data_IF_142763357871
#
_entry.id   IF_142763357871
#
_cell.length_a   1.000
_cell.length_b   1.000
_cell.length_c   1.000
_cell.angle_alpha   90.00
_cell.angle_beta   90.00
_cell.angle_gamma   90.00
#
_symmetry.space_group_name_H-M   'P 1'
#
loop_
_entity.id
_entity.type
_entity.pdbx_description
1 polymer ?
#
# COMPACT_ATOMS: atom_id res chain seq x y z
N UNK A 1 24.46 13.88 14.38
CA UNK A 1 23.41 13.01 14.73
C UNK A 1 22.36 12.85 12.96
N UNK A 2 22.68 11.77 12.43
CA UNK A 2 21.48 12.16 11.51
C UNK A 2 19.80 11.84 11.96
N UNK A 3 19.21 12.48 12.42
CA UNK A 3 18.08 12.17 12.81
C UNK A 3 17.35 11.00 11.98
N UNK A 4 16.62 10.34 12.72
CA UNK A 4 15.99 9.07 12.43
C UNK A 4 14.97 9.43 11.98
N UNK A 5 14.36 8.86 10.66
CA UNK A 5 13.22 9.14 10.34
C UNK A 5 12.17 8.29 10.83
N UNK A 6 11.25 8.69 11.91
CA UNK A 6 9.72 7.56 12.35
C UNK A 6 8.32 8.13 11.39
N UNK A 7 7.97 6.66 11.40
CA UNK A 7 6.73 6.94 10.94
C UNK A 7 5.52 6.91 11.96
N UNK A 8 4.47 7.41 11.81
CA UNK A 8 3.39 7.46 12.41
C UNK A 8 2.49 7.27 11.37
N UNK A 9 1.10 6.35 12.26
CA UNK A 9 0.10 6.33 11.53
C UNK A 9 -1.39 6.18 12.36
N UNK A 10 -1.80 6.95 11.58
CA UNK A 10 -3.90 7.43 11.04
C UNK A 10 -4.13 5.92 10.77
N UNK A 11 -4.62 5.24 11.42
CA UNK A 11 -4.82 3.42 11.23
C UNK A 11 -6.77 4.28 11.50
N UNK A 12 -7.42 4.08 11.16
CA UNK A 12 -9.15 4.45 10.41
C UNK A 12 -9.74 3.03 10.04
N UNK A 13 -11.30 2.91 10.78
CA UNK A 13 -12.45 2.35 10.66
C UNK A 13 -12.95 2.41 8.73
N UNK A 14 -13.52 1.24 8.46
CA UNK A 14 -14.34 1.74 7.10
C UNK A 14 -14.91 2.50 7.38
N UNK A 15 -15.57 3.04 7.96
CA UNK A 15 -16.66 3.87 8.07
C UNK A 15 -15.91 5.55 8.44
N UNK A 16 -14.85 5.14 8.63
CA UNK A 16 -13.88 6.74 9.01
C UNK A 16 -14.56 7.54 10.64
N UNK A 17 -14.91 6.50 11.52
CA UNK A 17 -15.27 6.96 12.75
C UNK A 17 -14.66 6.92 13.61
N UNK A 18 -13.61 5.62 13.98
CA UNK A 18 -12.49 5.18 14.76
C UNK A 18 -11.16 5.43 14.21
N UNK A 19 -10.02 6.10 15.17
CA UNK A 19 -9.37 5.72 14.63
C UNK A 19 -8.35 4.80 15.95
N UNK A 20 -7.14 4.33 15.81
CA UNK A 20 -6.48 3.20 16.16
C UNK A 20 -5.59 4.40 17.86
N UNK A 21 -5.66 4.28 18.80
CA UNK A 21 -4.54 5.10 19.77
C UNK A 21 -3.57 3.68 20.19
N UNK A 22 -2.19 4.21 20.49
CA UNK A 22 -1.73 3.55 21.80
C UNK A 22 -2.13 4.08 23.54
N UNK A 23 -2.05 3.58 24.21
CA UNK A 23 -1.97 3.84 25.71
C UNK A 23 -0.67 3.58 26.18
N UNK A 24 -0.34 5.06 26.24
CA UNK A 24 1.27 5.37 27.12
C UNK A 24 1.36 4.82 28.78
N UNK A 25 2.01 4.69 28.68
CA UNK A 25 2.15 3.74 30.66
C UNK A 25 2.23 5.14 31.49
N UNK A 26 2.68 6.64 31.05
CA UNK A 26 3.46 7.92 31.83
C UNK A 26 2.29 8.47 32.25
N UNK A 27 1.00 9.17 31.51
CA UNK A 27 0.38 9.95 31.88
C UNK A 27 -1.54 9.49 31.73
N UNK A 28 -1.86 8.04 31.21
CA UNK A 28 -3.21 7.84 30.39
C UNK A 28 -3.25 8.66 29.22
N UNK A 29 -2.06 9.01 28.79
CA UNK A 29 -2.18 10.00 27.01
C UNK A 29 -2.41 8.63 25.95
N UNK A 30 -2.47 9.15 25.12
CA UNK A 30 -3.25 8.80 24.30
C UNK A 30 -1.81 8.86 23.33
N UNK A 31 -1.33 8.52 21.96
CA UNK A 31 -0.96 8.82 20.87
C UNK A 31 -1.18 7.55 19.78
N UNK A 32 -0.87 8.54 18.45
CA UNK A 32 -1.13 7.48 17.03
C UNK A 32 0.11 6.73 17.50
N UNK A 33 -0.21 5.12 16.62
CA UNK A 33 1.05 4.33 16.55
C UNK A 33 2.09 4.64 15.99
N UNK A 34 3.84 4.15 15.91
CA UNK A 34 4.93 5.01 15.64
C UNK A 34 5.65 3.92 15.41
N UNK A 35 6.81 4.26 14.77
CA UNK A 35 7.73 3.30 14.50
C UNK A 35 8.77 3.49 13.85
N UNK A 36 10.07 3.41 13.63
CA UNK A 36 11.07 3.89 12.65
C UNK A 36 11.49 2.60 11.95
N UNK A 37 11.12 2.71 10.33
CA UNK A 37 10.94 1.90 9.24
C UNK A 37 12.16 1.20 9.39
N UNK A 38 12.24 0.01 8.72
CA UNK A 38 13.84 -0.13 8.28
C UNK A 38 14.26 -0.22 6.77
N UNK A 39 13.41 0.62 6.40
CA UNK A 39 13.59 1.33 4.31
C UNK A 39 12.30 2.37 4.62
N UNK A 40 13.47 2.82 3.92
CA UNK A 40 12.54 4.59 3.92
C UNK A 40 11.95 4.87 2.51
N UNK A 41 11.90 3.97 1.51
CA UNK A 41 11.78 4.28 0.56
C UNK A 41 9.50 4.51 0.24
N UNK A 42 9.62 6.07 0.02
CA UNK A 42 8.08 6.25 0.41
C UNK A 42 6.96 5.23 -0.30
N UNK A 43 7.14 4.62 -1.26
CA UNK A 43 6.09 3.61 -2.35
C UNK A 43 5.47 2.28 -1.29
N UNK A 44 7.10 1.98 -0.45
CA UNK A 44 7.11 0.65 0.10
C UNK A 44 6.14 0.86 0.93
N UNK A 45 4.92 -0.38 1.11
CA UNK A 45 3.99 -0.64 2.62
C UNK A 45 4.37 -1.75 3.13
N UNK A 46 4.78 -2.66 3.08
CA UNK A 46 4.95 -4.03 3.57
C UNK A 46 5.24 -3.64 5.09
N UNK A 47 6.71 -3.04 5.26
CA UNK A 47 6.73 -3.08 6.78
C UNK A 47 5.93 -2.11 7.90
N UNK A 48 4.98 -1.00 6.69
CA UNK A 48 4.03 -0.27 7.72
C UNK A 48 3.05 -1.78 7.91
N UNK A 49 2.44 -2.14 6.69
CA UNK A 49 1.36 -3.28 7.48
C UNK A 49 2.16 -4.43 8.17
N UNK A 50 3.26 -5.07 8.20
CA UNK A 50 3.77 -5.75 9.25
C UNK A 50 4.16 -5.60 10.46
N UNK A 51 4.39 -4.02 10.49
CA UNK A 51 4.16 -3.65 12.04
C UNK A 51 3.06 -3.50 12.55
N UNK A 52 1.73 -3.41 11.80
CA UNK A 52 0.57 -3.38 12.18
C UNK A 52 -0.32 -4.68 12.43
N UNK A 53 -0.09 -5.66 12.03
CA UNK A 53 -0.17 -7.04 11.98
C UNK A 53 0.82 -7.35 13.53
N UNK A 54 1.97 -7.03 13.32
CA UNK A 54 2.92 -7.50 14.38
C UNK A 54 2.33 -7.24 15.74
N UNK A 55 1.88 -6.18 15.98
CA UNK A 55 1.83 -5.31 17.17
C UNK A 55 0.02 -5.13 17.88
N UNK A 56 -0.54 -5.02 16.45
CA UNK A 56 -1.78 -4.67 16.55
C UNK A 56 -2.93 -5.69 16.08
N UNK A 57 -2.29 -6.88 15.66
CA UNK A 57 -2.92 -8.04 15.09
C UNK A 57 -3.70 -7.51 14.29
N UNK A 58 -4.09 -6.84 13.10
CA UNK A 58 -4.73 -6.62 12.14
C UNK A 58 -4.59 -6.34 10.97
N UNK A 59 -5.18 -6.66 10.12
CA UNK A 59 -4.87 -6.40 8.23
C UNK A 59 -5.35 -4.89 7.79
N UNK A 60 -4.22 -4.55 7.32
CA UNK A 60 -4.63 -2.96 7.13
C UNK A 60 -3.81 -2.71 5.57
N UNK A 61 -4.44 -1.25 4.93
CA UNK A 61 -4.34 -1.03 3.48
C UNK A 61 -3.94 0.08 3.90
N UNK A 62 -2.13 0.38 3.28
CA UNK A 62 -1.85 2.19 3.34
C UNK A 62 -2.74 2.62 2.21
N UNK A 63 -3.74 3.70 2.60
CA UNK A 63 -4.20 4.81 1.39
C UNK A 63 -2.88 5.46 0.80
N UNK A 64 -2.42 6.14 2.02
CA UNK A 64 -1.41 7.54 1.77
C UNK A 64 -0.41 7.74 2.36
N UNK A 65 0.62 8.37 2.12
CA UNK A 65 1.08 9.89 3.13
C UNK A 65 0.44 11.15 2.64
N UNK A 66 0.04 11.54 4.59
CA UNK A 66 -0.97 12.47 4.66
C UNK A 66 -0.12 13.63 4.66
N UNK A 67 1.34 13.55 5.24
CA UNK A 67 2.02 14.72 5.85
C UNK A 67 3.16 13.87 5.88
N UNK A 68 4.41 15.39 6.08
CA UNK A 68 5.57 14.87 6.66
C UNK A 68 5.84 16.04 7.04
N UNK A 69 6.32 16.17 8.33
CA UNK A 69 6.64 17.07 9.25
C UNK A 69 8.16 16.81 9.96
N UNK A 70 9.32 17.85 9.45
CA UNK A 70 10.67 17.30 9.72
C UNK A 70 10.76 15.87 9.37
N UNK A 71 11.68 15.11 10.53
CA UNK A 71 11.85 13.26 10.37
C UNK A 71 10.55 12.59 10.68
N UNK A 72 9.52 13.14 10.52
CA UNK A 72 7.64 12.43 10.72
C UNK A 72 7.53 12.41 9.65
N UNK A 73 7.25 10.89 8.98
CA UNK A 73 5.99 10.93 8.10
C UNK A 73 4.70 9.90 8.13
N UNK A 74 3.40 10.62 8.33
CA UNK A 74 2.62 10.54 8.68
C UNK A 74 1.49 9.91 7.73
N UNK A 75 1.57 8.24 7.84
CA UNK A 75 0.96 8.09 7.06
C UNK A 75 -0.92 7.63 6.96
N UNK A 76 -1.81 7.59 6.45
CA UNK A 76 -3.20 7.29 6.43
C UNK A 76 -3.50 5.92 5.70
N UNK A 77 -4.28 5.07 6.74
CA UNK A 77 -4.22 3.63 6.98
C UNK A 77 -5.79 3.53 6.95
N UNK A 78 -6.09 2.31 6.05
CA UNK A 78 -7.77 1.23 6.78
C UNK A 78 -7.30 0.27 7.36
N UNK A 79 -7.74 0.10 8.45
CA UNK A 79 -8.26 -1.32 8.68
C UNK A 79 -9.12 -2.11 7.80
N UNK A 80 -8.68 -3.35 7.72
CA UNK A 80 -9.68 -4.45 6.97
C UNK A 80 -10.46 -5.20 7.49
N UNK A 81 -10.18 -5.52 8.74
CA UNK A 81 -10.99 -6.13 9.58
C UNK A 81 -11.87 -5.40 10.54
N UNK A 82 -12.29 -6.01 11.44
CA UNK A 82 -13.21 -5.47 12.22
C UNK A 82 -12.62 -4.84 13.52
N UNK A 83 -12.47 -3.75 13.84
CA UNK A 83 -12.10 -3.44 15.02
C UNK A 83 -12.33 -4.11 16.29
N UNK A 84 -10.98 -5.24 16.37
CA UNK A 84 -11.21 -6.28 17.69
C UNK A 84 -11.64 -5.30 18.88
N UNK A 85 -11.66 -6.23 20.17
CA UNK A 85 -12.27 -6.03 21.39
C UNK A 85 -11.03 -4.90 21.99
N UNK A 86 -11.52 -4.06 23.05
CA UNK A 86 -10.25 -3.69 24.44
C UNK A 86 -8.96 -4.21 24.80
N UNK A 87 -8.00 -3.84 23.56
CA UNK A 87 -6.37 -4.23 24.27
C UNK A 87 -5.79 -3.18 25.55
N UNK A 88 -5.27 -4.10 26.59
CA UNK A 88 -4.06 -3.15 27.38
C UNK A 88 -3.38 -2.26 26.99
N UNK A 89 -3.08 -2.28 25.81
CA UNK A 89 -1.86 -1.25 25.38
C UNK A 89 -2.05 -0.32 23.97
N UNK A 90 -3.97 -0.46 23.54
CA UNK A 90 -4.16 0.32 22.20
C UNK A 90 -6.11 0.19 22.54
N UNK A 91 -6.32 1.06 21.89
CA UNK A 91 -7.83 1.82 21.81
C UNK A 91 -8.01 2.27 20.79
N UNK A 92 -9.37 1.38 20.09
CA UNK A 92 -10.15 2.50 19.60
C UNK A 92 -11.05 3.33 20.03
N UNK A 93 -10.99 4.95 19.39
CA UNK A 93 -11.59 5.88 19.53
C UNK A 93 -12.68 6.54 18.75
N UNK A 94 -13.82 6.97 18.85
CA UNK A 94 -14.33 7.55 18.05
C UNK A 94 -14.02 9.01 18.01
N UNK A 95 -13.68 9.61 16.62
CA UNK A 95 -12.89 10.72 16.84
C UNK A 95 -14.19 11.75 17.15
N UNK A 96 -15.26 11.54 17.33
CA UNK A 96 -16.48 12.42 17.71
C UNK A 96 -15.98 12.92 19.26
N UNK A 97 -15.73 11.87 20.08
CA UNK A 97 -15.60 11.73 21.18
C UNK A 97 -13.95 12.02 21.89
N UNK A 98 -13.03 12.42 21.20
CA UNK A 98 -11.73 12.27 21.59
C UNK A 98 -11.93 13.72 21.96
N UNK A 99 -11.94 13.81 23.08
CA UNK A 99 -11.84 14.81 23.87
C UNK A 99 -9.97 15.34 23.70
N UNK A 100 -9.45 16.40 23.35
CA UNK A 100 -8.72 16.88 22.85
C UNK A 100 -7.25 16.23 24.38
N UNK A 101 -7.90 16.88 25.70
CA UNK A 101 -7.31 16.23 27.06
C UNK A 101 -6.47 15.24 26.93
N UNK A 102 -6.33 14.33 25.96
CA UNK A 102 -5.64 12.80 26.12
C UNK A 102 -4.93 12.51 25.16
N UNK A 103 -4.45 13.68 24.03
CA UNK A 103 -3.68 13.76 22.87
C UNK A 103 -2.79 14.41 23.56
N UNK A 104 -1.21 13.44 23.06
CA UNK A 104 0.19 14.54 23.24
C UNK A 104 -0.16 15.86 21.68
N UNK A 105 0.21 16.93 22.30
CA UNK A 105 -0.01 18.16 21.78
C UNK A 105 0.43 18.33 20.22
N UNK A 106 1.58 17.29 19.93
CA UNK A 106 1.91 17.06 18.51
C UNK A 106 0.68 15.82 17.48
N UNK A 107 0.19 15.17 18.08
CA UNK A 107 -0.82 14.28 17.89
C UNK A 107 -2.34 14.78 17.77
N UNK A 108 -2.51 15.55 18.89
CA UNK A 108 -3.79 16.72 18.54
C UNK A 108 -3.29 17.53 17.51
N UNK A 109 -2.30 17.97 17.44
CA UNK A 109 -1.97 18.88 15.84
C UNK A 109 -2.90 17.99 14.70
N UNK A 110 -1.82 16.82 14.85
CA UNK A 110 -1.83 16.16 13.58
C UNK A 110 -3.57 15.19 13.29
N UNK A 111 -3.76 15.44 14.42
CA UNK A 111 -5.59 14.46 14.56
C UNK A 111 -6.56 16.07 13.49
N UNK A 112 -6.29 17.70 14.37
CA UNK A 112 -7.03 18.14 14.13
C UNK A 112 -6.96 18.67 12.29
N UNK A 113 -5.99 18.23 11.83
CA UNK A 113 -5.00 18.61 10.48
C UNK A 113 -5.61 17.65 9.55
N UNK A 114 -5.95 16.48 9.98
CA UNK A 114 -6.42 15.55 9.13
C UNK A 114 -7.60 15.38 9.15
N UNK A 115 -8.42 15.61 10.63
CA UNK A 115 -10.15 16.06 10.09
C UNK A 115 -10.48 17.37 9.04
N UNK A 116 -9.76 18.33 9.39
CA UNK A 116 -9.72 19.64 8.23
C UNK A 116 -9.17 19.47 7.24
N UNK A 117 -8.41 18.49 6.42
CA UNK A 117 -8.11 18.29 5.31
C UNK A 117 -9.10 17.71 4.12
N UNK A 118 -9.30 18.74 3.30
CA UNK A 118 -10.53 18.13 2.35
C UNK A 118 -10.18 16.69 1.69
N UNK A 119 -10.91 15.92 1.00
CA UNK A 119 -10.47 14.74 0.60
C UNK A 119 -10.14 15.03 -0.75
N UNK A 120 -8.70 15.16 -1.07
CA UNK A 120 -7.90 15.27 -1.93
C UNK A 120 -8.16 13.94 -3.31
N UNK A 121 -9.19 13.13 -3.08
CA UNK A 121 -9.18 11.74 -3.45
C UNK A 121 -9.59 11.83 -4.95
N UNK A 122 -8.19 12.20 -5.93
CA UNK A 122 -8.20 11.60 -7.28
C UNK A 122 -7.94 10.13 -7.71
N UNK A 123 -7.69 9.51 -6.32
CA UNK A 123 -6.67 8.45 -6.49
C UNK A 123 -7.74 7.26 -6.21
N UNK A 124 -8.05 6.36 -7.10
CA UNK A 124 -8.54 5.35 -6.47
C UNK A 124 -8.33 3.70 -5.33
N UNK A 125 -7.10 3.81 -5.24
CA UNK A 125 -6.75 3.22 -4.48
C UNK A 125 -6.42 4.00 -2.73
N UNK A 126 -6.78 5.48 -2.99
CA UNK A 126 -6.67 6.24 -1.70
C UNK A 126 -7.99 5.87 -0.62
N UNK A 127 -8.54 5.94 -2.07
CA UNK A 127 -10.20 5.55 -0.82
C UNK A 127 -10.65 4.53 -0.06
N UNK A 128 -11.08 4.95 0.67
CA UNK A 128 -11.49 3.89 1.79
C UNK A 128 -12.60 2.46 1.30
N UNK A 129 -12.38 1.54 1.31
CA UNK A 129 -13.22 0.32 1.02
C UNK A 129 -12.25 -0.03 -0.68
N UNK A 130 -11.69 0.88 -0.91
CA UNK A 130 -11.53 0.36 -2.93
C UNK A 130 -10.43 -0.98 -2.63
N UNK A 131 -9.68 -1.28 -1.97
CA UNK A 131 -8.95 -2.68 -1.48
C UNK A 131 -10.00 -3.64 -1.78
N UNK A 132 -11.05 -3.87 -1.22
CA UNK A 132 -11.92 -4.96 -0.45
C UNK A 132 -12.82 -4.95 -1.29
N UNK A 133 -13.01 -4.27 -2.62
CA UNK A 133 -13.94 -4.06 -4.30
C UNK A 133 -13.13 -4.40 -4.71
N UNK A 134 -11.69 -3.97 -5.03
CA UNK A 134 -10.68 -4.81 -6.03
C UNK A 134 -10.65 -6.01 -5.77
N UNK A 135 -9.95 -6.73 -4.68
CA UNK A 135 -10.14 -7.92 -4.04
C UNK A 135 -11.27 -8.88 -4.52
N UNK A 136 -12.34 -8.22 -4.17
CA UNK A 136 -13.70 -9.11 -4.75
C UNK A 136 -13.50 -9.19 -6.27
N UNK A 137 -13.57 -8.49 -7.21
CA UNK A 137 -13.34 -8.60 -8.89
C UNK A 137 -12.36 -9.30 -9.20
N UNK A 138 -10.95 -8.90 -8.50
CA UNK A 138 -9.88 -9.91 -8.80
C UNK A 138 -10.37 -11.49 -8.09
N UNK A 139 -10.76 -11.66 -7.31
CA UNK A 139 -10.99 -13.17 -6.79
C UNK A 139 -12.56 -13.59 -7.70
N UNK A 140 -13.57 -13.02 -7.72
CA UNK A 140 -14.30 -13.45 -9.07
C UNK A 140 -13.59 -14.33 -10.03
N UNK A 141 -12.05 -13.24 -10.78
CA UNK A 141 -11.81 -13.39 -12.09
C UNK A 141 -10.47 -14.79 -11.96
N UNK A 142 -9.82 -14.87 -10.90
CA UNK A 142 -8.79 -15.49 -10.76
C UNK A 142 -9.37 -16.97 -9.94
N UNK A 143 -10.79 -16.98 -9.66
CA UNK A 143 -11.16 -18.11 -8.60
C UNK A 143 -11.20 -17.68 -7.22
N UNK A 144 -11.48 -18.56 -5.85
CA UNK A 144 -11.23 -18.34 -4.80
C UNK A 144 -9.59 -18.84 -4.07
N UNK A 145 -9.11 -18.67 -3.11
CA UNK A 145 -8.09 -18.77 -2.22
C UNK A 145 -6.46 -18.15 -2.58
N UNK A 146 -7.32 -16.54 -2.60
CA UNK A 146 -6.37 -16.17 -2.84
C UNK A 146 -5.62 -14.71 -1.99
N UNK A 147 -4.49 -14.81 -1.78
CA UNK A 147 -4.06 -13.84 -0.80
C UNK A 147 -3.26 -12.61 -1.13
N UNK A 148 -3.77 -11.40 -0.87
CA UNK A 148 -3.07 -10.01 -1.53
C UNK A 148 -2.46 -9.63 -0.35
N UNK A 149 -1.35 -9.16 -1.28
CA UNK A 149 0.11 -8.39 -0.55
C UNK A 149 0.34 -7.27 -1.15
N UNK A 150 -0.20 -5.82 -0.38
CA UNK A 150 0.14 -4.58 -1.01
C UNK A 150 1.85 -4.35 -0.87
N UNK A 151 2.12 -4.11 -2.10
CA UNK A 151 3.51 -4.25 -2.31
C UNK A 151 3.57 -2.45 -2.53
N UNK A 152 3.22 -1.94 -2.80
CA UNK A 152 3.45 -0.17 -3.46
C UNK A 152 2.00 0.53 -3.06
N UNK A 153 1.87 1.58 -2.44
CA UNK A 153 0.75 2.81 -2.01
C UNK A 153 1.82 4.27 -2.17
N UNK A 154 1.68 5.08 -3.55
CA UNK A 154 1.67 5.90 -3.59
C UNK A 154 1.08 6.95 -5.12
N UNK A 155 1.24 8.20 -5.06
CA UNK A 155 1.02 9.12 -6.07
C UNK A 155 0.87 8.26 -7.39
N UNK A 156 1.66 7.82 -7.58
CA UNK A 156 1.69 7.30 -9.23
C UNK A 156 1.29 5.93 -9.47
N UNK A 157 0.82 4.99 -8.45
CA UNK A 157 0.43 3.74 -8.71
C UNK A 157 0.09 3.20 -7.50
N UNK A 158 -0.83 2.09 -7.54
CA UNK A 158 -0.97 0.82 -6.76
C UNK A 158 -0.69 -0.59 -6.89
N UNK A 159 -0.09 -1.35 -6.17
CA UNK A 159 0.79 -2.44 -6.41
C UNK A 159 0.93 -3.58 -5.40
N UNK A 160 -0.55 -4.62 -5.78
CA UNK A 160 -0.47 -5.73 -4.95
C UNK A 160 0.17 -6.98 -6.20
N UNK A 161 0.88 -7.87 -4.69
CA UNK A 161 1.22 -9.25 -5.36
C UNK A 161 0.09 -10.31 -4.95
N UNK A 162 -0.33 -10.88 -5.87
CA UNK A 162 -1.44 -11.92 -5.41
C UNK A 162 -0.97 -13.55 -5.44
N UNK A 163 -0.87 -14.32 -4.72
CA UNK A 163 -1.16 -15.61 -4.00
C UNK A 163 -1.72 -16.68 -4.45
N UNK A 164 -1.78 -17.20 -5.62
CA UNK A 164 -2.72 -18.41 -6.04
C UNK A 164 -1.86 -19.82 -5.43
N UNK A 165 -3.10 -20.87 -5.36
CA UNK A 165 -2.57 -22.49 -5.44
C UNK A 165 -1.72 -22.63 -7.00
N UNK A 166 -0.68 -22.19 -7.55
CA UNK A 166 0.26 -22.43 -7.93
C UNK A 166 0.63 -21.40 -9.01
N UNK A 167 0.04 -20.20 -9.40
CA UNK A 167 0.65 -18.72 -9.67
C UNK A 167 0.68 -17.70 -8.87
N UNK A 168 1.74 -17.06 -8.76
CA UNK A 168 0.94 -15.90 -8.61
C UNK A 168 1.12 -14.65 -9.46
N UNK A 169 0.57 -13.67 -9.10
CA UNK A 169 0.22 -12.41 -10.38
C UNK A 169 0.65 -11.09 -9.16
N UNK A 170 0.61 -9.76 -10.05
CA UNK A 170 1.02 -8.87 -9.89
C UNK A 170 -0.37 -7.69 -10.20
N UNK A 171 -1.20 -7.46 -9.26
CA UNK A 171 -2.13 -6.14 -10.19
C UNK A 171 -1.54 -5.01 -9.91
N UNK A 172 -1.42 -3.94 -10.68
CA UNK A 172 -1.21 -2.75 -10.64
C UNK A 172 -1.99 -1.68 -11.37
N UNK A 173 -2.48 -1.07 -10.62
CA UNK A 173 -3.46 0.55 -11.02
C UNK A 173 -2.34 1.18 -10.86
N UNK A 174 -2.75 2.57 -11.66
CA UNK A 174 -2.64 3.68 -12.04
C UNK A 174 -3.55 4.84 -12.53
N UNK A 175 -3.03 6.37 -12.45
CA UNK A 175 -3.86 7.65 -12.24
C UNK A 175 -4.06 7.24 -13.74
N UNK A 176 -4.88 8.30 -14.06
CA UNK A 176 -5.53 9.08 -15.38
C UNK A 176 -4.16 9.09 -16.08
N UNK A 177 -3.44 9.85 -15.64
CA UNK A 177 -2.43 10.69 -16.66
C UNK A 177 -0.83 9.22 -16.68
N UNK A 178 -1.11 8.31 -16.52
CA UNK A 178 -0.34 6.59 -17.09
C UNK A 178 -1.26 6.05 -17.14
N UNK A 179 -2.58 5.71 -17.85
CA UNK A 179 -3.66 4.80 -18.53
C UNK A 179 -3.09 4.48 -19.39
N UNK A 180 -1.86 5.06 -19.86
CA UNK A 180 -1.29 4.65 -21.23
C UNK A 180 -0.32 3.63 -21.03
N UNK A 181 -0.10 3.49 -19.39
CA UNK A 181 0.80 2.04 -19.08
C UNK A 181 -0.39 0.69 -19.47
N UNK A 182 -1.34 0.64 -19.16
CA UNK A 182 -2.45 -0.18 -19.22
C UNK A 182 -2.53 -0.29 -20.66
N UNK A 183 -2.59 0.14 -21.88
CA UNK A 183 -2.61 -0.23 -22.85
C UNK A 183 -1.16 -0.86 -23.52
N UNK A 184 -0.32 -0.19 -23.26
CA UNK A 184 1.08 -0.30 -23.81
C UNK A 184 1.22 -1.70 -22.98
N UNK A 185 0.90 -1.92 -21.82
CA UNK A 185 1.39 -3.17 -21.40
C UNK A 185 0.74 -4.66 -22.02
N UNK A 186 -0.88 -4.36 -22.49
CA UNK A 186 -1.39 -5.10 -23.51
C UNK A 186 -0.85 -5.10 -24.78
N UNK A 187 -0.59 -4.16 -25.28
CA UNK A 187 -0.37 -3.99 -26.74
C UNK A 187 1.24 -4.79 -26.81
N UNK A 188 2.04 -4.67 -25.73
CA UNK A 188 3.44 -5.21 -26.16
C UNK A 188 3.39 -6.94 -25.31
N UNK A 189 2.20 -7.25 -24.90
CA UNK A 189 1.90 -8.46 -24.55
C UNK A 189 1.16 -9.33 -25.65
N UNK A 190 0.40 -8.79 -26.41
CA UNK A 190 -0.27 -9.19 -27.53
C UNK A 190 0.31 -9.40 -28.99
N UNK A 191 1.89 -8.55 -28.91
CA UNK A 191 2.93 -8.45 -30.08
C UNK A 191 4.26 -9.54 -29.42
N UNK A 192 4.68 -9.18 -28.39
CA UNK A 192 5.80 -9.64 -27.91
C UNK A 192 5.55 -10.74 -26.55
N UNK A 193 4.66 -11.82 -26.34
CA UNK A 193 4.57 -12.31 -25.72
C UNK A 193 5.15 -13.16 -24.90
N UNK A 194 6.54 -13.41 -25.41
CA UNK A 194 8.24 -14.31 -25.09
C UNK A 194 9.02 -13.60 -24.20
N UNK A 195 8.18 -12.34 -24.60
CA UNK A 195 9.21 -11.08 -23.82
C UNK A 195 8.95 -9.93 -22.86
N UNK A 196 7.62 -10.28 -22.25
CA UNK A 196 6.30 -9.71 -21.41
C UNK A 196 6.06 -10.59 -20.22
N UNK A 197 5.67 -10.59 -19.35
CA UNK A 197 5.24 -11.27 -18.43
C UNK A 197 3.22 -11.69 -19.09
N UNK A 198 3.14 -12.57 -18.89
CA UNK A 198 1.85 -12.90 -19.40
C UNK A 198 0.33 -11.74 -18.59
N UNK A 199 0.26 -10.96 -19.59
CA UNK A 199 -1.20 -10.59 -18.88
C UNK A 199 -2.67 -11.41 -19.50
N UNK A 200 -2.94 -11.47 -17.62
CA UNK A 200 -4.37 -12.33 -17.43
C UNK A 200 -5.67 -11.11 -17.93
N UNK A 201 -5.64 -10.13 -16.77
CA UNK A 201 -6.53 -9.36 -17.30
C UNK A 201 -6.58 -7.56 -17.17
N UNK A 202 -7.02 -6.56 -18.11
CA UNK A 202 -7.17 -5.67 -18.24
C UNK A 202 -8.47 -4.73 -18.13
N UNK A 203 -8.40 -3.77 -17.16
CA UNK A 203 -9.52 -2.98 -16.98
C UNK A 203 -8.80 -1.85 -17.63
N UNK A 204 -9.52 -1.44 -18.85
CA UNK A 204 -9.18 0.47 -18.77
C UNK A 204 -10.10 1.66 -18.50
N UNK A 205 -11.43 0.45 -17.72
CA UNK A 205 -11.96 2.17 -16.98
C UNK A 205 -11.55 2.33 -16.00
N UNK A 206 -11.23 1.45 -14.89
CA UNK A 206 -10.40 1.39 -13.83
C UNK A 206 -8.98 1.41 -13.63
N UNK A 207 -7.95 1.53 -14.95
CA UNK A 207 -6.57 1.82 -14.95
C UNK A 207 -6.17 0.67 -14.52
N UNK A 208 -6.33 -0.60 -14.37
CA UNK A 208 -5.53 -1.48 -13.74
C UNK A 208 -5.41 -2.80 -14.76
N UNK A 209 -4.05 -3.35 -14.37
CA UNK A 209 -4.10 -4.72 -15.00
C UNK A 209 -3.71 -5.86 -14.31
N UNK A 210 -3.73 -6.89 -14.71
CA UNK A 210 -2.90 -8.13 -13.92
C UNK A 210 -2.03 -8.97 -14.87
N UNK A 211 -1.01 -9.16 -14.15
CA UNK A 211 0.19 -9.42 -14.87
C UNK A 211 0.96 -11.03 -13.73
N UNK A 212 1.15 -11.99 -14.95
CA UNK A 212 1.86 -13.17 -13.71
C UNK A 212 3.40 -13.03 -13.27
N UNK A 213 3.42 -13.12 -12.29
CA UNK A 213 4.88 -13.07 -11.72
C UNK A 213 6.09 -13.80 -13.25
N UNK A 214 6.88 -12.81 -12.92
CA UNK A 214 8.28 -13.34 -13.55
C UNK A 214 9.25 -13.69 -12.33
N UNK A 215 9.53 -14.68 -12.29
CA UNK A 215 10.28 -15.98 -11.26
C UNK A 215 11.79 -15.26 -12.22
N UNK A 216 12.68 -14.41 -10.56
CA UNK A 216 13.87 -14.46 -10.95
C UNK A 216 14.47 -13.08 -10.18
N UNK A 217 15.79 -13.07 -9.98
CA UNK A 217 16.38 -12.18 -9.43
C UNK A 217 16.66 -10.64 -10.55
N UNK A 218 16.10 -9.75 -10.11
CA UNK A 218 16.43 -8.48 -10.65
C UNK A 218 17.42 -8.09 -11.06
N UNK A 219 18.01 -7.99 -12.62
CA UNK A 219 18.93 -8.18 -12.90
C UNK A 219 19.96 -6.82 -12.84
N UNK A 220 19.22 -5.49 -11.97
CA UNK A 220 20.54 -4.57 -11.28
C UNK A 220 21.03 -5.28 -9.98
N UNK A 221 20.36 -6.28 -9.40
CA UNK A 221 21.18 -7.15 -8.00
C UNK A 221 22.04 -7.84 -8.52
N UNK A 222 22.17 -8.31 -10.00
CA UNK A 222 23.18 -9.19 -10.44
C UNK A 222 24.38 -8.55 -11.37
N UNK A 223 25.60 -8.20 -10.31
CA UNK A 223 26.90 -7.68 -10.75
C UNK A 223 27.42 -7.75 -12.02
N UNK A 224 27.01 -9.61 -12.29
CA UNK A 224 27.51 -10.05 -13.86
C UNK A 224 26.85 -9.57 -14.77
N UNK A 225 28.35 -8.75 -15.67
CA UNK A 225 27.84 -8.77 -17.10
C UNK A 225 26.59 -9.39 -18.05
N UNK A 226 27.10 -10.71 -17.76
CA UNK A 226 27.01 -11.42 -19.18
C UNK A 226 25.02 -11.43 -19.27
N UNK A 227 24.39 -11.45 -17.58
CA UNK A 227 22.97 -11.01 -17.89
C UNK A 227 22.64 -9.70 -18.56
N UNK A 228 23.08 -8.79 -18.65
CA UNK A 228 23.42 -7.73 -19.49
C UNK A 228 23.05 -7.63 -20.18
N UNK A 229 24.20 -8.36 -20.94
CA UNK A 229 24.59 -9.10 -22.54
C UNK A 229 23.61 -9.17 -23.33
N UNK A 230 23.13 -10.84 -22.23
CA UNK A 230 22.09 -11.46 -22.82
C UNK A 230 20.67 -10.55 -22.99
N UNK A 231 20.17 -9.85 -22.07
CA UNK A 231 19.40 -9.38 -22.06
C UNK A 231 18.85 -8.07 -23.08
N UNK A 232 20.30 -7.88 -23.73
CA UNK A 232 20.35 -7.02 -24.99
C UNK A 232 20.37 -7.56 -26.36
N UNK A 233 20.75 -8.87 -26.55
CA UNK A 233 21.03 -9.43 -27.54
C UNK A 233 19.31 -9.59 -27.68
N UNK A 234 18.56 -10.13 -26.43
CA UNK A 234 17.29 -10.84 -26.57
C UNK A 234 16.70 -9.26 -26.93
N UNK A 235 16.98 -8.11 -26.69
CA UNK A 235 16.09 -6.99 -27.19
C UNK A 235 16.43 -6.66 -28.62
N UNK A 236 17.44 -6.87 -29.12
CA UNK A 236 18.15 -6.65 -30.45
C UNK A 236 17.99 -7.53 -31.35
N UNK A 237 17.68 -8.73 -31.06
CA UNK A 237 17.75 -10.01 -32.11
C UNK A 237 15.95 -10.45 -32.13
N UNK A 238 15.05 -10.13 -31.54
CA UNK A 238 13.76 -9.94 -31.60
C UNK A 238 12.87 -8.97 -32.15
N UNK A 239 13.77 -7.99 -32.61
CA UNK A 239 12.67 -6.84 -33.58
C UNK A 239 12.99 -7.26 -35.00
N UNK A 240 12.74 -8.69 -35.56
CA UNK A 240 12.84 -9.11 -36.61
C UNK A 240 11.60 -9.60 -37.36
#
# INVERSE_FOLDING_TARGET
MKQQLTYKCIVITKDRKSILLDKTSEMDTLSFPSFIPDTQHVAITNHINGFLRKNYNIETNVLRIFKEINNIRIYEIEILDDPGSLHKNFVWVDISNLLQDHLNTFDQYILTDWVDATESQSLPWVKVGWRNEMEKKVTNMLGDDLVFEQMRSWERSALFKIYSKGRNFYLKTVPDVFKHEVLISEYLYQRHPTYVPEIFDVNQEEQWYIMEELNGPLLGQKKRIEYWREALFRLVCSAK
#
